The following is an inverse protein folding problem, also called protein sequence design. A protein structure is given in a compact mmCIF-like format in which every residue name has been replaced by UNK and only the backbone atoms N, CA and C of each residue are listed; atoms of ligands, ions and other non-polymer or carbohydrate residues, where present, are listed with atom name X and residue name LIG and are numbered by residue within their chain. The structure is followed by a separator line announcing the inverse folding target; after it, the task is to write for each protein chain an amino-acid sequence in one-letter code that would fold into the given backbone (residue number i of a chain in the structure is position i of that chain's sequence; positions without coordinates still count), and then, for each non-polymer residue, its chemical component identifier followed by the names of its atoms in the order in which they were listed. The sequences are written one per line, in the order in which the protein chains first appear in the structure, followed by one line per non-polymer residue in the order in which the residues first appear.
data_IF_201670060055
#
_entry.id   IF_201670060055
#
_cell.length_a   1.000
_cell.length_b   1.000
_cell.length_c   1.000
_cell.angle_alpha   90.00
_cell.angle_beta   90.00
_cell.angle_gamma   90.00
#
_symmetry.space_group_name_H-M   'P 1'
#
loop_
_entity.id
_entity.type
_entity.pdbx_description
1 polymer ?
#
# COMPACT_ATOMS: atom_id res chain seq x y z
N UNK A 1 -9.93 10.84 -3.00
CA UNK A 1 -9.51 10.87 -2.20
C UNK A 1 -10.45 12.20 -1.91
N UNK A 2 -11.44 12.34 -0.73
CA UNK A 2 -11.50 14.06 -0.17
C UNK A 2 -10.64 14.49 0.92
N UNK A 3 -9.60 15.51 0.52
CA UNK A 3 -8.97 16.58 0.72
C UNK A 3 -9.02 16.92 2.37
N UNK A 4 -9.91 17.05 3.08
CA UNK A 4 -10.38 18.11 4.45
C UNK A 4 -9.64 17.29 5.42
N UNK A 5 -8.73 16.46 5.14
CA UNK A 5 -7.49 16.00 6.47
C UNK A 5 -6.82 15.02 5.86
N UNK A 6 -6.11 15.18 4.49
CA UNK A 6 -5.36 14.69 3.69
C UNK A 6 -4.36 15.74 3.10
N UNK A 7 -3.01 15.82 3.03
CA UNK A 7 -2.23 16.62 2.37
C UNK A 7 -0.80 15.83 1.98
N UNK A 8 0.12 16.53 1.53
CA UNK A 8 1.43 15.54 1.43
C UNK A 8 2.08 15.00 2.18
N UNK A 9 1.37 15.31 3.63
CA UNK A 9 2.35 14.24 4.65
C UNK A 9 1.86 12.59 4.64
N UNK A 10 0.42 13.08 4.25
CA UNK A 10 -0.25 11.63 4.85
C UNK A 10 -1.32 10.63 3.85
N UNK A 11 -0.94 11.40 2.19
CA UNK A 11 -1.90 10.78 1.16
C UNK A 11 -1.16 9.62 0.68
N UNK A 12 0.38 9.17 0.46
CA UNK A 12 0.50 8.17 0.37
C UNK A 12 0.22 7.07 1.36
N UNK A 13 0.69 6.78 2.26
CA UNK A 13 -0.27 6.02 3.19
C UNK A 13 -1.35 5.37 3.74
N UNK A 14 -2.45 6.51 3.66
CA UNK A 14 -3.78 6.82 3.44
C UNK A 14 -4.18 6.09 1.89
N UNK A 15 -3.65 6.28 0.52
CA UNK A 15 -3.68 5.91 -0.41
C UNK A 15 -3.90 4.66 -0.86
N UNK A 16 -2.40 3.63 -0.44
CA UNK A 16 -2.11 2.87 -0.53
C UNK A 16 -1.60 1.85 0.92
N UNK A 17 -2.25 0.86 0.67
CA UNK A 17 -2.78 -0.36 -0.61
C UNK A 17 -3.52 0.25 -0.86
N UNK A 18 -4.96 0.59 -0.21
CA UNK A 18 -6.32 0.56 -0.03
C UNK A 18 -7.02 0.70 -1.87
N UNK A 19 -6.02 1.42 -2.58
CA UNK A 19 -6.59 1.79 -3.56
C UNK A 19 -6.45 0.61 -4.83
N UNK A 20 -5.62 -0.06 -4.37
CA UNK A 20 -4.74 -1.10 -4.99
C UNK A 20 -6.60 -2.48 -5.13
N UNK A 21 -6.96 -1.90 -3.97
CA UNK A 21 -7.89 -3.32 -4.23
C UNK A 21 -9.13 -2.78 -5.23
N UNK A 22 -9.14 -1.22 -4.98
CA UNK A 22 -10.48 -0.80 -6.08
C UNK A 22 -9.35 -0.87 -7.61
N UNK A 23 -7.94 -1.13 -7.66
CA UNK A 23 -7.41 -0.99 -9.07
C UNK A 23 -8.14 -2.55 -9.72
N UNK A 24 -7.48 -3.21 -8.55
CA UNK A 24 -7.54 -5.01 -9.05
C UNK A 24 -9.14 -5.36 -9.69
N UNK A 25 -10.35 -4.71 -8.83
CA UNK A 25 -11.76 -4.91 -9.02
C UNK A 25 -11.94 -4.79 -10.26
N UNK A 26 -11.27 -3.77 -10.76
CA UNK A 26 -11.61 -2.44 -12.28
C UNK A 26 -10.99 -3.35 -13.30
N UNK A 27 -9.93 -3.67 -13.50
CA UNK A 27 -8.82 -4.39 -14.00
C UNK A 27 -8.79 -5.98 -14.40
N UNK A 28 -8.95 -6.40 -13.25
CA UNK A 28 -8.88 -7.78 -13.07
C UNK A 28 -10.57 -8.67 -13.12
N UNK A 29 -10.72 -9.94 -14.10
CA UNK A 29 -11.79 -10.83 -14.00
C UNK A 29 -12.93 -10.66 -12.56
N UNK A 30 -14.15 -10.53 -12.60
CA UNK A 30 -14.23 -10.27 -11.95
C UNK A 30 -15.01 -11.72 -10.86
N UNK A 31 -14.84 -13.01 -11.56
CA UNK A 31 -14.70 -14.18 -10.83
C UNK A 31 -13.72 -14.85 -10.35
N UNK A 32 -12.66 -14.22 -10.21
CA UNK A 32 -11.06 -13.73 -9.47
C UNK A 32 -11.20 -13.15 -8.53
N UNK A 33 -11.54 -11.77 -8.19
CA UNK A 33 -11.89 -10.66 -7.75
C UNK A 33 -13.04 -10.67 -6.66
N UNK A 34 -13.80 -11.85 -6.13
CA UNK A 34 -14.93 -11.62 -5.49
C UNK A 34 -14.76 -12.00 -4.09
N UNK A 35 -13.49 -12.88 -3.39
CA UNK A 35 -13.09 -13.05 -2.42
C UNK A 35 -12.21 -12.78 -1.83
N UNK A 36 -11.86 -11.37 -0.81
CA UNK A 36 -11.13 -10.75 0.17
C UNK A 36 -10.27 -11.95 0.42
N UNK A 37 -10.61 -12.87 0.91
CA UNK A 37 -9.40 -13.72 1.89
C UNK A 37 -8.54 -14.39 0.73
N UNK A 38 -9.17 -14.96 -0.24
CA UNK A 38 -8.09 -15.11 -1.76
C UNK A 38 -7.61 -13.74 -2.16
N UNK A 39 -8.07 -12.82 -2.13
CA UNK A 39 -6.91 -11.34 -2.19
C UNK A 39 -5.98 -10.96 -1.21
N UNK A 40 -6.20 -11.03 0.03
CA UNK A 40 -5.31 -10.89 0.60
C UNK A 40 -3.93 -10.99 0.82
N UNK A 41 -3.49 -12.66 0.03
CA UNK A 41 -2.12 -12.87 0.17
C UNK A 41 -1.51 -12.21 -1.24
N UNK A 42 -2.19 -11.79 -1.83
CA UNK A 42 -1.79 -11.18 -3.08
C UNK A 42 -1.47 -9.63 -2.93
N UNK A 43 -2.53 -8.81 -2.16
CA UNK A 43 -2.45 -7.42 -1.77
C UNK A 43 -1.25 -7.52 -0.82
N UNK A 44 -0.92 -8.68 -0.18
CA UNK A 44 -0.05 -8.25 0.78
C UNK A 44 1.37 -7.95 0.04
N UNK A 45 1.62 -9.08 -0.72
CA UNK A 45 2.78 -9.24 -1.38
C UNK A 45 3.36 -8.00 -2.31
N UNK A 46 1.75 -7.75 -2.92
CA UNK A 46 1.81 -5.91 -3.51
C UNK A 46 2.42 -4.96 -2.78
N UNK A 47 1.84 -4.77 -1.67
CA UNK A 47 2.05 -3.65 -0.42
C UNK A 47 4.22 -4.25 -0.35
N UNK A 48 3.89 -5.16 0.18
CA UNK A 48 5.46 -5.23 0.44
C UNK A 48 6.64 -4.83 -1.13
N UNK A 49 5.74 -5.11 -2.33
CA UNK A 49 6.42 -4.24 -3.09
C UNK A 49 6.87 -3.34 -3.76
N UNK A 50 5.70 -2.67 -3.14
CA UNK A 50 5.67 -1.11 -2.97
C UNK A 50 6.65 -0.58 -1.79
N UNK A 51 7.02 -1.00 -0.62
CA UNK A 51 7.86 -0.66 0.27
C UNK A 51 8.90 -0.65 -0.09
N UNK A 52 9.75 -1.83 -0.78
CA UNK A 52 10.88 -2.00 -1.05
C UNK A 52 11.28 -0.74 -2.35
N UNK A 53 9.98 -0.24 -3.12
CA UNK A 53 10.02 0.64 -4.26
C UNK A 53 10.28 2.22 -3.49
N UNK A 54 10.30 2.24 -2.65
CA UNK A 54 10.38 3.29 -1.29
C UNK A 54 9.07 4.08 -1.25
N UNK A 55 8.02 3.35 -1.29
CA UNK A 55 6.58 4.12 -0.71
C UNK A 55 6.33 3.63 0.34
N UNK A 56 5.43 5.11 1.11
CA UNK A 56 5.26 4.99 2.58
C UNK A 56 3.46 3.93 2.69
N UNK A 57 3.61 2.90 2.59
CA UNK A 57 2.32 1.93 2.56
C UNK A 57 1.69 1.51 3.43
N UNK A 58 0.58 2.14 4.26
CA UNK A 58 0.12 1.28 4.92
C UNK A 58 -0.04 -0.12 5.08
N UNK A 59 -0.06 -0.60 6.49
CA UNK A 59 -0.54 -2.14 6.64
C UNK A 59 -2.01 -2.42 6.20
N UNK A 60 -2.48 -3.65 5.30
CA UNK A 60 -4.04 -3.42 5.17
C UNK A 60 -5.04 -3.63 5.53
N UNK A 61 -4.65 -4.31 7.00
CA UNK A 61 -5.89 -4.86 7.80
C UNK A 61 -5.16 -5.31 8.98
N UNK A 62 -4.46 -6.58 9.17
CA UNK A 62 -3.93 -7.32 10.00
C UNK A 62 -2.69 -6.91 10.31
N UNK A 63 -1.76 -7.80 11.37
CA UNK A 63 -0.23 -7.53 11.92
C UNK A 63 0.09 -7.81 10.57
N UNK A 64 1.26 -6.89 10.21
CA UNK A 64 1.47 -7.04 8.90
C UNK A 64 3.24 -6.90 8.96
N UNK A 65 4.05 -7.51 8.20
CA UNK A 65 5.90 -7.51 8.66
C UNK A 65 6.00 -7.77 7.32
N UNK A 66 6.90 -7.43 6.06
CA UNK A 66 7.52 -7.43 4.75
C UNK A 66 9.12 -7.20 5.16
N UNK A 67 10.03 -8.22 4.72
CA UNK A 67 11.20 -8.13 4.61
C UNK A 67 11.85 -7.01 4.98
N UNK A 68 11.64 -6.17 3.49
CA UNK A 68 12.23 -4.75 3.12
C UNK A 68 11.53 -3.80 4.23
N UNK A 69 12.27 -2.93 5.26
CA UNK A 69 11.42 -2.32 6.00
C UNK A 69 11.63 -0.69 4.93
N UNK A 70 10.41 0.44 5.02
CA UNK A 70 10.64 1.50 4.83
C UNK A 70 12.08 2.29 5.32
N UNK A 71 12.81 2.69 4.84
CA UNK A 71 14.26 3.71 5.74
C UNK A 71 14.18 5.02 4.47
N UNK A 72 13.84 5.75 5.37
CA UNK A 72 13.55 6.91 4.79
C UNK A 72 14.79 7.81 4.47
N UNK A 73 15.51 7.94 3.39
CA UNK A 73 16.81 8.77 2.94
C UNK A 73 16.57 10.04 3.41
N UNK A 74 17.18 10.50 4.44
CA UNK A 74 16.90 12.26 4.85
C UNK A 74 18.29 12.62 4.23
N UNK A 75 17.98 13.68 2.92
CA UNK A 75 19.03 13.90 2.65
C UNK A 75 19.89 15.18 3.52
N UNK A 76 19.48 15.69 4.40
CA UNK A 76 20.17 16.19 5.39
C UNK A 76 20.72 15.65 6.79
N UNK A 77 20.70 14.18 6.62
CA UNK A 77 21.45 13.50 7.62
C UNK A 77 22.12 13.23 7.19
N UNK A 78 23.20 13.29 6.45
CA UNK A 78 24.55 12.86 5.43
C UNK A 78 25.49 13.78 5.72
N UNK A 79 25.87 14.52 7.03
CA UNK A 79 26.71 15.67 7.91
C UNK A 79 27.15 15.72 8.75
#
# INVERSE_FOLDING_TARGET
MWGEFVDGTNLTPRMWPRASAVAERLWSDPAQTYSADIAWPRLHEHRCRMMSRGYEVEPPNNPDYCPDFWDPQYPDMQT
#
